data_IF_068838477529
#
_entry.id   IF_068838477529
#
_cell.length_a   1.000
_cell.length_b   1.000
_cell.length_c   1.000
_cell.angle_alpha   90.00
_cell.angle_beta   90.00
_cell.angle_gamma   90.00
#
_symmetry.space_group_name_H-M   'P 1'
#
loop_
_entity.id
_entity.type
_entity.pdbx_description
1 polymer ?
#
# COMPACT_ATOMS: atom_id res chain seq x y z
N UNK A 1 13.21 20.25 -11.50
CA UNK A 1 12.17 18.72 -11.15
C UNK A 1 12.79 18.39 -9.88
N UNK A 2 11.44 18.25 -8.90
CA UNK A 2 11.65 17.84 -7.46
C UNK A 2 11.89 16.54 -7.48
N UNK A 3 13.26 16.23 -7.21
CA UNK A 3 13.54 14.74 -7.13
C UNK A 3 12.97 14.29 -6.27
N UNK A 4 12.07 13.01 -6.10
CA UNK A 4 11.38 12.37 -5.29
C UNK A 4 12.34 11.61 -3.91
N UNK A 5 12.38 13.02 -3.09
CA UNK A 5 13.29 12.66 -1.91
C UNK A 5 13.88 11.18 -1.46
N UNK A 6 14.95 10.40 -1.88
CA UNK A 6 15.33 9.32 -1.69
C UNK A 6 14.91 8.54 -0.26
N UNK A 7 14.34 9.36 0.65
CA UNK A 7 13.68 8.76 1.40
C UNK A 7 12.31 8.27 1.33
N UNK A 8 11.73 8.96 0.65
CA UNK A 8 10.50 8.77 0.08
C UNK A 8 10.27 7.64 -0.98
N UNK A 9 11.44 7.53 -1.89
CA UNK A 9 11.72 5.85 -2.70
C UNK A 9 11.61 4.97 -1.59
N UNK A 10 12.53 5.30 -0.33
CA UNK A 10 12.64 3.98 0.21
C UNK A 10 12.23 3.70 1.14
N UNK A 11 10.86 4.36 1.55
CA UNK A 11 9.52 4.18 2.31
C UNK A 11 8.29 3.27 1.68
N UNK A 12 8.38 3.80 0.50
CA UNK A 12 7.82 2.89 -0.28
C UNK A 12 8.28 1.50 -0.83
N UNK A 13 9.45 1.46 -0.97
CA UNK A 13 10.00 0.08 -0.97
C UNK A 13 9.62 -0.91 0.71
N UNK A 14 10.66 -0.24 1.19
CA UNK A 14 9.96 -1.01 2.66
C UNK A 14 8.57 -0.81 2.85
N UNK A 15 7.91 -0.23 2.31
CA UNK A 15 6.31 -0.93 2.39
C UNK A 15 5.57 -1.53 1.62
N UNK A 16 6.15 -1.89 0.26
CA UNK A 16 6.26 -2.72 -0.60
C UNK A 16 6.34 -4.12 0.12
N UNK A 17 7.78 -4.34 0.76
CA UNK A 17 8.49 -5.20 0.98
C UNK A 17 7.81 -6.07 1.98
N UNK A 18 7.32 -5.34 3.43
CA UNK A 18 6.62 -5.53 3.98
C UNK A 18 5.39 -6.29 3.87
N UNK A 19 4.39 -5.45 3.07
CA UNK A 19 3.55 -6.08 2.69
C UNK A 19 3.27 -6.97 1.74
N UNK A 20 4.36 -7.47 0.69
CA UNK A 20 4.63 -8.81 0.33
C UNK A 20 4.68 -9.77 0.77
N UNK A 21 5.51 -9.83 2.49
CA UNK A 21 5.40 -11.08 3.10
C UNK A 21 4.13 -11.21 4.08
N UNK A 22 3.68 -10.12 4.35
CA UNK A 22 2.00 -10.36 4.96
C UNK A 22 0.82 -10.45 4.19
N UNK A 23 0.32 -9.50 3.22
CA UNK A 23 -0.70 -9.52 2.47
C UNK A 23 -0.72 -11.18 1.22
N UNK A 24 -2.20 -11.95 1.63
CA UNK A 24 -2.29 -12.99 0.57
C UNK A 24 -3.45 -13.11 0.10
N UNK A 25 -3.42 -13.11 -0.99
CA UNK A 25 -4.96 -13.70 -1.86
C UNK A 25 -5.88 -13.77 -1.06
N UNK A 26 -6.85 -13.27 -1.33
CA UNK A 26 -8.28 -12.85 -0.23
C UNK A 26 -8.47 -11.91 0.55
N UNK A 27 -6.72 -11.13 1.45
CA UNK A 27 -7.08 -10.46 2.39
C UNK A 27 -8.06 -9.38 1.84
N UNK A 28 -8.42 -8.57 3.10
CA UNK A 28 -9.23 -7.49 2.64
C UNK A 28 -8.69 -6.55 3.21
N UNK A 29 -8.06 -5.27 1.96
CA UNK A 29 -7.32 -4.26 2.87
C UNK A 29 -7.94 -2.54 2.28
N UNK A 30 -7.94 -1.36 3.33
CA UNK A 30 -8.31 -0.38 3.35
C UNK A 30 -7.09 0.40 3.07
N UNK A 31 -7.69 1.19 1.93
CA UNK A 31 -6.51 2.31 1.47
C UNK A 31 -6.88 3.47 0.71
N UNK A 32 -6.29 4.52 1.16
CA UNK A 32 -6.22 5.79 0.53
C UNK A 32 -5.71 5.80 -0.73
N UNK A 33 -7.05 6.79 -1.21
CA UNK A 33 -7.18 6.53 -2.75
C UNK A 33 -6.75 8.39 -3.21
N UNK A 34 -6.63 9.38 -3.59
CA UNK A 34 -6.32 10.44 -4.04
C UNK A 34 -7.93 10.92 -4.31
N UNK A 35 -8.78 12.13 -4.07
CA UNK A 35 -8.22 13.31 -2.96
C UNK A 35 -7.76 13.31 -1.53
N UNK A 36 -8.20 11.60 -1.10
CA UNK A 36 -8.02 11.50 0.21
C UNK A 36 -9.40 10.09 0.95
N UNK A 37 -9.93 9.84 -0.22
CA UNK A 37 -10.87 8.75 -0.11
C UNK A 37 -10.50 7.50 0.68
N UNK A 38 -10.78 6.84 1.48
CA UNK A 38 -11.15 5.76 1.95
C UNK A 38 -11.48 4.44 0.98
N UNK A 39 -10.79 3.64 0.31
CA UNK A 39 -11.33 2.41 -0.57
C UNK A 39 -11.08 1.32 0.42
N UNK A 40 -11.86 -0.17 -0.05
CA UNK A 40 -11.11 -0.80 0.69
C UNK A 40 -11.87 -2.14 -0.93
N UNK A 41 -10.72 -2.96 -0.71
CA UNK A 41 -10.66 -3.95 -2.06
C UNK A 41 -10.17 -5.31 -1.12
N UNK A 42 -10.59 -6.61 -1.77
CA UNK A 42 -9.97 -8.06 -1.79
C UNK A 42 -8.49 -8.18 -2.25
N UNK A 43 -7.35 -8.48 -2.34
CA UNK A 43 -5.78 -8.69 -2.90
C UNK A 43 -6.60 -9.74 -3.77
N UNK A 44 -6.16 -9.88 -4.30
CA UNK A 44 -5.76 -10.73 -5.77
C UNK A 44 -4.92 -11.04 -6.34
N UNK A 45 -3.71 -10.17 -5.91
CA UNK A 45 -2.42 -10.70 -6.16
C UNK A 45 -1.57 -9.20 -6.40
N UNK A 46 -0.56 -9.95 -6.93
CA UNK A 46 0.59 -8.61 -7.03
C UNK A 46 1.23 -8.08 -8.50
N UNK A 47 1.33 -7.01 -9.10
CA UNK A 47 1.59 -6.72 -10.09
C UNK A 47 3.18 -6.05 -10.44
N UNK A 48 5.04 -6.48 -10.21
CA UNK A 48 5.69 -5.74 -9.55
C UNK A 48 5.56 -5.32 -8.02
N UNK A 49 5.09 -4.11 -8.08
CA UNK A 49 5.36 -3.34 -6.90
C UNK A 49 3.42 -3.25 -6.51
N UNK A 50 3.27 -3.30 -7.09
CA UNK A 50 1.42 -3.07 -7.05
C UNK A 50 0.67 -3.69 -6.97
N UNK A 51 -0.18 -4.05 -5.72
CA UNK A 51 -1.38 -5.17 -5.09
C UNK A 51 -2.63 -4.53 -6.16
N UNK A 52 -2.85 -5.97 -6.86
CA UNK A 52 -4.19 -6.20 -7.25
C UNK A 52 -5.03 -6.19 -6.80
N UNK A 53 -6.70 -6.10 -7.51
CA UNK A 53 -8.14 -6.40 -6.56
C UNK A 53 -8.58 -6.45 -7.76
N UNK A 54 -9.97 -7.25 -7.80
CA UNK A 54 -11.02 -7.16 -9.30
C UNK A 54 -10.86 -6.01 -10.00
N UNK A 55 -10.67 -4.77 -9.26
CA UNK A 55 -11.21 -3.84 -9.72
C UNK A 55 -10.10 -2.86 -9.69
N UNK A 56 -8.91 -3.12 -9.29
CA UNK A 56 -7.97 -2.08 -9.60
C UNK A 56 -6.64 -2.55 -9.87
N UNK A 57 -5.52 -2.17 -10.25
CA UNK A 57 -4.11 -2.98 -10.12
C UNK A 57 -2.69 -1.74 -9.62
N UNK A 58 -3.46 -0.59 -9.41
CA UNK A 58 -2.20 0.56 -8.72
C UNK A 58 -3.06 0.52 -7.42
N UNK A 59 -2.32 0.06 -6.79
CA UNK A 59 -2.88 0.08 -5.37
C UNK A 59 -1.30 -0.11 -4.56
N UNK A 60 -0.95 1.37 -4.18
CA UNK A 60 0.48 1.18 -2.98
C UNK A 60 0.34 0.52 -1.76
N UNK A 61 1.37 -0.48 -1.64
CA UNK A 61 1.10 -1.00 0.04
C UNK A 61 1.13 0.14 1.10
N UNK A 62 1.84 1.21 0.33
CA UNK A 62 2.29 2.28 1.57
C UNK A 62 0.78 3.01 2.12
N UNK A 63 -0.35 3.14 0.79
CA UNK A 63 -1.52 4.07 1.25
C UNK A 63 -2.38 2.88 2.33
N UNK A 64 -2.37 1.83 2.73
CA UNK A 64 -2.80 0.77 3.36
C UNK A 64 -2.96 1.64 5.07
N UNK A 65 -4.29 1.57 5.39
CA UNK A 65 -4.64 2.06 6.82
C UNK A 65 -5.18 0.53 7.23
N UNK A 66 -5.60 -0.46 6.45
CA UNK A 66 -6.42 -1.44 7.71
C UNK A 66 -5.88 -2.95 6.63
N UNK A 67 -6.05 -4.14 7.38
CA UNK A 67 -5.84 -4.99 6.59
C UNK A 67 -6.31 -5.78 7.81
N UNK A 68 -7.66 -6.86 6.66
CA UNK A 68 -8.46 -7.72 7.79
C UNK A 68 -9.35 -6.83 8.94
N UNK A 69 -9.73 -5.38 8.93
CA UNK A 69 -10.22 -4.71 9.74
C UNK A 69 -9.28 -4.03 10.96
N UNK A 70 -8.60 -4.76 10.77
CA UNK A 70 -7.37 -3.96 12.06
C UNK A 70 -6.35 -3.19 11.19
N UNK A 71 -6.03 -1.75 12.14
CA UNK A 71 -4.89 -0.83 11.63
C UNK A 71 -3.37 -1.90 11.15
N UNK A 72 -3.29 -1.17 10.04
CA UNK A 72 -1.68 -1.53 9.66
C UNK A 72 -0.84 -0.30 9.31
N UNK A 73 0.25 0.12 9.26
CA UNK A 73 1.33 0.25 8.34
C UNK A 73 2.47 -0.48 7.73
N UNK A 74 2.30 -0.94 6.62
CA UNK A 74 3.73 -1.22 6.00
C UNK A 74 4.88 -0.85 6.10
N UNK A 75 4.70 0.98 5.64
CA UNK A 75 5.70 1.52 6.12
C UNK A 75 6.59 2.15 7.28
N UNK A 76 7.68 1.94 7.73
CA UNK A 76 8.12 2.40 9.21
C UNK A 76 7.88 3.71 8.97
N UNK A 77 7.39 4.06 10.03
CA UNK A 77 7.49 5.75 10.89
C UNK A 77 6.26 6.79 9.58
N UNK A 78 6.34 7.73 9.82
CA UNK A 78 5.31 9.14 9.34
C UNK A 78 6.04 8.79 7.83
N UNK A 79 4.87 8.97 6.45
CA UNK A 79 5.52 9.53 5.52
C UNK A 79 5.73 10.49 5.14
N UNK A 80 7.53 10.64 4.87
CA UNK A 80 8.14 12.26 4.57
C UNK A 80 7.14 13.21 3.73
N UNK A 81 7.21 14.24 4.31
CA UNK A 81 6.83 15.41 3.61
C UNK A 81 7.06 16.46 1.95
#
# INVERSE_FOLDING_TARGET
MAGISNERREWHRLATENAKRTLKVGDRITFTSCPGTKRWAIVTGWDGVWICSKTRNDIAAATICTLNGQPVSFARGPRPD
#
